data_IF_623731502060
#
_entry.id   IF_623731502060
#
_cell.length_a   1.000
_cell.length_b   1.000
_cell.length_c   1.000
_cell.angle_alpha   90.00
_cell.angle_beta   90.00
_cell.angle_gamma   90.00
#
_symmetry.space_group_name_H-M   'P 1'
#
loop_
_entity.id
_entity.type
_entity.pdbx_description
1 polymer ?
#
# COMPACT_ATOMS: atom_id res chain seq x y z
N UNK A 1 -4.13 8.32 17.96
CA UNK A 1 -2.66 8.25 16.99
C UNK A 1 -2.25 7.15 17.50
N UNK A 2 -1.48 6.31 16.56
CA UNK A 2 -1.26 4.69 16.36
C UNK A 2 0.71 4.64 16.09
N UNK A 3 1.29 6.23 15.80
CA UNK A 3 2.52 6.30 15.77
C UNK A 3 3.24 5.48 16.75
N UNK A 4 3.19 5.72 18.13
CA UNK A 4 4.16 4.85 18.49
C UNK A 4 4.04 3.56 18.78
N UNK A 5 3.16 2.65 18.22
CA UNK A 5 2.78 1.28 18.22
C UNK A 5 3.55 1.31 16.55
N UNK A 6 3.84 2.07 15.78
CA UNK A 6 4.03 1.86 14.51
C UNK A 6 5.27 1.94 14.22
N UNK A 7 6.11 2.79 15.37
CA UNK A 7 7.38 2.92 15.59
C UNK A 7 8.15 1.56 16.06
N UNK A 8 7.28 1.03 17.24
CA UNK A 8 7.99 -0.58 17.91
C UNK A 8 7.49 -1.20 16.92
N UNK A 9 6.32 -1.59 15.93
CA UNK A 9 6.29 -2.36 15.01
C UNK A 9 7.86 -2.38 13.91
N UNK A 10 8.32 -1.47 13.61
CA UNK A 10 9.20 -0.89 12.96
C UNK A 10 10.71 -1.26 13.84
N UNK A 11 10.97 -1.16 14.25
CA UNK A 11 12.06 -1.70 15.11
C UNK A 11 11.64 -2.86 15.87
N UNK A 12 10.55 -3.71 15.93
CA UNK A 12 10.72 -5.24 16.46
C UNK A 12 10.59 -6.27 15.33
N UNK A 13 9.95 -5.66 13.89
CA UNK A 13 10.22 -6.19 12.90
C UNK A 13 11.73 -6.28 12.03
N UNK A 14 12.25 -5.50 12.16
CA UNK A 14 13.69 -4.93 11.09
C UNK A 14 14.14 -5.91 10.64
N UNK A 15 14.31 -6.95 11.40
CA UNK A 15 15.32 -8.56 10.54
C UNK A 15 14.18 -9.67 10.79
N UNK A 16 13.01 -9.53 10.93
CA UNK A 16 12.03 -10.68 10.60
C UNK A 16 11.48 -11.16 9.72
N UNK A 17 12.09 -10.69 8.26
CA UNK A 17 11.93 -11.17 7.14
C UNK A 17 11.36 -12.34 6.52
N UNK A 18 12.44 -13.05 6.65
CA UNK A 18 12.59 -14.78 6.64
C UNK A 18 11.27 -15.03 7.41
N UNK A 19 11.42 -15.40 9.27
CA UNK A 19 10.44 -15.59 9.76
C UNK A 19 8.88 -15.31 9.46
N UNK A 20 8.78 -13.73 8.87
CA UNK A 20 7.40 -13.48 8.16
C UNK A 20 7.02 -14.18 6.75
N UNK A 21 7.88 -14.93 5.86
CA UNK A 21 7.96 -15.61 4.94
C UNK A 21 7.65 -17.11 5.27
N UNK A 22 8.11 -17.38 6.21
CA UNK A 22 8.19 -19.14 6.98
C UNK A 22 7.01 -19.24 6.97
N UNK A 23 6.24 -18.05 7.80
CA UNK A 23 5.04 -18.00 8.23
C UNK A 23 3.58 -18.19 7.37
N UNK A 24 3.80 -17.41 6.46
CA UNK A 24 2.52 -16.96 5.22
C UNK A 24 3.18 -18.42 4.75
N UNK A 25 4.03 -19.01 4.07
CA UNK A 25 3.95 -20.22 3.87
C UNK A 25 3.77 -21.22 4.07
N UNK A 26 3.18 -21.33 5.65
CA UNK A 26 2.61 -22.57 6.27
C UNK A 26 1.50 -22.24 6.73
N UNK A 27 0.51 -21.01 6.37
CA UNK A 27 -0.13 -21.00 6.79
C UNK A 27 -1.03 -21.07 5.48
N UNK A 28 -2.26 -21.72 5.17
CA UNK A 28 -2.98 -22.21 3.97
C UNK A 28 -3.78 -21.05 3.33
N UNK A 29 -3.25 -20.82 2.34
CA UNK A 29 -3.70 -19.26 1.52
C UNK A 29 -3.78 -19.65 -0.02
N UNK A 30 -4.45 -18.99 -0.89
CA UNK A 30 -4.82 -18.98 -2.60
C UNK A 30 -3.52 -17.66 -2.94
N UNK A 31 -3.00 -18.40 -3.93
CA UNK A 31 -2.01 -17.45 -4.40
C UNK A 31 -2.91 -17.02 -5.77
N UNK A 32 -2.39 -15.62 -5.98
CA UNK A 32 -3.33 -14.83 -7.05
C UNK A 32 -2.21 -13.85 -8.04
N UNK A 33 -2.23 -14.24 -9.34
CA UNK A 33 -1.19 -13.54 -10.25
C UNK A 33 -2.02 -12.28 -10.42
N UNK A 34 -1.41 -10.82 -10.30
CA UNK A 34 -2.46 -9.70 -11.05
C UNK A 34 -1.30 -8.83 -11.75
N UNK A 35 -2.04 -8.18 -12.64
CA UNK A 35 -1.82 -6.89 -13.52
C UNK A 35 -1.32 -5.77 -12.18
N UNK A 36 -0.41 -5.63 -11.35
CA UNK A 36 -0.73 -4.39 -10.87
C UNK A 36 -1.59 -4.98 -9.08
N UNK A 37 -1.75 -3.92 -8.42
CA UNK A 37 -2.85 -4.49 -7.24
C UNK A 37 -3.96 -4.70 -7.46
N UNK A 38 -4.38 -6.06 -6.86
CA UNK A 38 -5.85 -6.49 -7.39
C UNK A 38 -6.42 -5.84 -6.44
N UNK A 39 -6.47 -6.31 -5.07
CA UNK A 39 -6.77 -6.08 -3.09
C UNK A 39 -5.60 -5.14 -3.32
N UNK A 40 -6.65 -4.25 -2.30
CA UNK A 40 -6.24 -3.00 -1.70
C UNK A 40 -6.39 -2.91 -0.40
N UNK A 41 -5.57 -2.69 0.59
CA UNK A 41 -5.73 -2.47 2.12
C UNK A 41 -6.42 -1.07 2.23
N UNK A 42 -5.61 -0.22 1.66
CA UNK A 42 -6.15 0.89 2.20
C UNK A 42 -7.41 1.52 0.54
N UNK A 43 -8.10 2.55 1.07
CA UNK A 43 -9.24 2.59 -0.15
C UNK A 43 -8.13 3.56 -0.90
N UNK A 44 -8.81 3.08 -2.57
CA UNK A 44 -8.05 3.97 -3.39
C UNK A 44 -6.47 3.36 -3.81
N UNK A 45 -5.59 2.76 -3.33
CA UNK A 45 -4.72 2.45 -3.21
C UNK A 45 -4.06 2.25 -4.31
N UNK A 46 -4.43 1.75 -5.75
CA UNK A 46 -3.87 2.24 -7.33
C UNK A 46 -4.53 3.91 -7.64
N UNK A 47 -5.67 4.43 -7.57
CA UNK A 47 -6.27 5.56 -7.85
C UNK A 47 -5.14 6.58 -7.44
N UNK A 48 -4.94 6.33 -6.28
CA UNK A 48 -4.44 7.64 -5.54
C UNK A 48 -2.46 7.23 -6.25
N UNK A 49 -2.26 6.16 -6.42
CA UNK A 49 -1.03 6.17 -7.33
C UNK A 49 -1.04 6.34 -9.00
N UNK A 50 -2.05 6.60 -9.56
CA UNK A 50 -2.40 7.03 -11.02
C UNK A 50 -2.42 5.79 -11.50
N UNK A 51 -2.49 4.52 -11.14
CA UNK A 51 -3.11 3.43 -11.72
C UNK A 51 -4.31 3.18 -11.41
N UNK A 52 -4.62 1.65 -12.59
CA UNK A 52 -6.41 1.07 -12.67
C UNK A 52 -6.11 0.14 -11.65
N UNK A 53 -7.11 -0.13 -11.20
CA UNK A 53 -7.23 -1.52 -10.40
C UNK A 53 -6.45 -2.83 -10.93
N UNK A 54 -6.09 -3.96 -10.37
CA UNK A 54 -5.11 -4.99 -11.22
C UNK A 54 -6.34 -5.82 -11.41
N UNK A 55 -5.57 -6.34 -12.23
CA UNK A 55 -7.00 -7.64 -12.89
C UNK A 55 -6.06 -8.86 -12.70
N UNK A 56 -6.51 -10.07 -11.94
CA UNK A 56 -6.29 -11.23 -12.02
C UNK A 56 -5.88 -12.07 -13.27
N UNK A 57 -4.71 -12.99 -13.06
CA UNK A 57 -4.00 -13.41 -14.32
C UNK A 57 -4.22 -15.01 -14.52
N UNK A 58 -4.38 -15.58 -15.91
CA UNK A 58 -5.02 -17.24 -15.56
C UNK A 58 -3.78 -18.06 -15.87
N UNK A 59 -2.36 -17.03 -15.45
CA UNK A 59 -1.00 -17.56 -15.26
C UNK A 59 0.25 -16.87 -14.83
N UNK A 60 1.25 -17.70 -14.26
CA UNK A 60 2.11 -17.24 -14.09
C UNK A 60 2.74 -16.21 -14.81
N UNK A 61 3.28 -15.22 -14.73
CA UNK A 61 3.91 -14.24 -15.81
C UNK A 61 5.23 -14.65 -16.46
N UNK A 62 5.80 -14.26 -16.77
CA UNK A 62 7.07 -14.06 -17.45
C UNK A 62 7.85 -13.22 -17.19
N UNK A 63 7.53 -12.21 -17.43
CA UNK A 63 7.60 -10.55 -16.44
C UNK A 63 7.22 -10.58 -15.18
N UNK A 64 8.27 -9.84 -14.34
CA UNK A 64 7.21 -9.50 -12.74
C UNK A 64 6.88 -8.16 -13.00
N UNK A 65 7.85 -7.59 -13.81
CA UNK A 65 7.57 -6.09 -13.86
C UNK A 65 6.50 -5.58 -13.96
N UNK A 66 5.60 -4.87 -12.98
CA UNK A 66 4.24 -4.09 -13.07
C UNK A 66 3.29 -5.38 -12.86
N UNK A 67 3.59 -6.63 -12.13
CA UNK A 67 2.90 -7.11 -11.51
C UNK A 67 2.51 -8.03 -10.32
N UNK A 68 1.92 -8.01 -9.77
CA UNK A 68 1.65 -8.67 -8.61
C UNK A 68 2.05 -10.13 -8.21
N UNK A 69 2.24 -10.51 -7.25
CA UNK A 69 1.52 -11.54 -6.65
C UNK A 69 1.01 -11.82 -5.04
N UNK A 70 -0.20 -12.50 -4.85
CA UNK A 70 -1.23 -11.60 -3.72
C UNK A 70 -1.46 -13.57 -2.95
N UNK A 71 -1.55 -13.23 -1.62
CA UNK A 71 -1.68 -14.22 -0.69
C UNK A 71 -2.85 -14.06 -0.17
N UNK A 72 -3.81 -14.69 -0.49
CA UNK A 72 -5.45 -14.71 0.24
C UNK A 72 -5.55 -15.70 1.74
N UNK A 73 -5.50 -15.47 2.78
CA UNK A 73 -6.23 -16.43 4.06
C UNK A 73 -7.64 -17.00 3.58
N UNK A 74 -7.83 -18.09 4.22
CA UNK A 74 -9.17 -18.97 3.78
C UNK A 74 -10.22 -18.16 3.57
N UNK A 75 -10.37 -16.92 4.59
CA UNK A 75 -11.36 -15.82 4.62
C UNK A 75 -10.86 -14.94 3.90
N UNK A 76 -10.20 -14.38 2.90
CA UNK A 76 -9.80 -13.89 1.00
C UNK A 76 -9.51 -12.67 1.91
N UNK A 77 -8.62 -12.47 3.39
CA UNK A 77 -7.76 -11.23 3.36
C UNK A 77 -6.45 -11.35 2.89
N UNK A 78 -6.09 -10.68 2.08
CA UNK A 78 -4.80 -10.40 1.73
C UNK A 78 -3.91 -10.09 3.08
N UNK A 79 -2.71 -11.27 3.13
CA UNK A 79 -1.95 -11.71 4.29
C UNK A 79 -0.66 -11.29 3.55
N UNK A 80 -0.32 -11.63 2.50
CA UNK A 80 0.76 -11.49 1.41
C UNK A 80 1.12 -10.88 0.48
N UNK A 81 1.80 -9.76 0.09
CA UNK A 81 2.12 -9.37 -1.58
C UNK A 81 3.30 -8.80 -1.91
N UNK A 82 3.93 -9.63 -3.32
CA UNK A 82 5.09 -9.27 -3.36
C UNK A 82 4.10 -8.05 -5.11
N UNK A 83 5.08 -7.63 -5.17
CA UNK A 83 5.40 -6.36 -5.87
C UNK A 83 6.44 -6.33 -7.00
N UNK A 84 6.27 -6.91 -8.26
CA UNK A 84 7.51 -7.22 -9.22
C UNK A 84 7.95 -6.00 -9.79
N UNK A 85 9.52 -5.81 -9.87
CA UNK A 85 10.37 -4.93 -9.53
C UNK A 85 11.02 -5.04 -11.41
N UNK A 86 11.48 -4.22 -11.90
CA UNK A 86 12.22 -4.51 -13.64
C UNK A 86 13.21 -5.42 -13.89
N UNK A 87 14.07 -6.30 -12.46
CA UNK A 87 14.55 -7.10 -12.04
C UNK A 87 14.30 -8.42 -11.96
N UNK A 88 14.36 -9.59 -12.87
CA UNK A 88 13.42 -10.51 -12.37
C UNK A 88 13.73 -10.59 -10.98
N UNK A 89 12.56 -11.64 -10.73
CA UNK A 89 12.93 -12.42 -8.75
C UNK A 89 13.33 -11.63 -7.70
N UNK A 90 13.37 -10.09 -8.13
CA UNK A 90 12.99 -8.78 -7.58
C UNK A 90 11.55 -8.23 -7.16
N UNK A 91 11.11 -8.56 -5.72
CA UNK A 91 10.20 -7.67 -5.59
C UNK A 91 10.27 -6.98 -4.08
N UNK A 92 9.51 -5.81 -4.28
CA UNK A 92 9.04 -5.52 -2.76
C UNK A 92 7.99 -6.17 -2.77
N UNK A 93 7.97 -6.04 -1.13
CA UNK A 93 7.15 -7.40 -0.21
C UNK A 93 6.47 -6.83 0.99
N UNK A 94 5.05 -7.37 1.03
CA UNK A 94 4.63 -6.41 2.44
C UNK A 94 3.73 -7.58 2.70
N UNK A 95 3.62 -7.55 4.13
CA UNK A 95 3.34 -8.50 4.71
C UNK A 95 1.66 -7.79 5.99
N UNK A 96 0.72 -8.43 6.03
CA UNK A 96 -0.40 -7.72 6.55
C UNK A 96 -0.62 -8.60 7.57
N UNK A 97 -0.46 -8.33 8.83
CA UNK A 97 -0.96 -9.15 10.25
C UNK A 97 -2.23 -8.34 11.06
N UNK A 98 -3.29 -9.05 11.20
CA UNK A 98 -4.52 -8.58 11.33
C UNK A 98 -4.58 -9.00 13.09
N UNK A 99 -4.83 -7.97 13.81
CA UNK A 99 -5.43 -7.69 15.48
C UNK A 99 -6.60 -6.91 15.85
N UNK A 100 -7.51 -7.70 16.03
CA UNK A 100 -8.66 -6.92 16.35
C UNK A 100 -9.20 -6.03 15.39
N UNK A 101 -9.39 -4.95 15.47
CA UNK A 101 -9.98 -3.82 14.85
C UNK A 101 -8.53 -3.00 13.55
N UNK A 102 -7.34 -3.65 13.78
CA UNK A 102 -6.29 -3.41 13.36
C UNK A 102 -5.59 -4.07 12.34
N UNK A 103 -4.80 -3.18 11.19
CA UNK A 103 -4.04 -4.23 10.61
C UNK A 103 -2.59 -3.66 10.14
N UNK A 104 -1.18 -3.93 10.69
CA UNK A 104 -0.17 -3.47 10.59
C UNK A 104 0.18 -4.35 9.36
N UNK A 105 1.17 -3.67 8.38
CA UNK A 105 1.50 -3.35 7.14
C UNK A 105 2.69 -3.24 7.57
N UNK A 106 4.04 -4.35 7.06
CA UNK A 106 5.20 -4.46 7.37
C UNK A 106 5.57 -4.08 5.72
N UNK A 107 6.84 -3.34 5.05
CA UNK A 107 7.03 -3.31 3.90
C UNK A 107 8.31 -3.31 3.55
N UNK A 108 8.55 -4.24 2.78
CA UNK A 108 10.17 -4.87 2.48
C UNK A 108 11.06 -4.12 1.07
N UNK A 109 11.99 -4.01 1.41
CA UNK A 109 12.53 -3.60 -0.06
C UNK A 109 12.80 -4.70 -0.77
N UNK A 110 12.99 -4.34 -2.23
CA UNK A 110 12.87 -5.25 -3.25
C UNK A 110 15.07 -5.96 -3.05
N UNK A 111 15.26 -5.50 -2.65
CA UNK A 111 17.01 -6.00 -2.71
C UNK A 111 16.94 -7.17 -2.12
N UNK A 112 18.73 -7.67 -2.43
CA UNK A 112 18.72 -9.17 -1.27
C UNK A 112 18.33 -9.15 0.41
N UNK A 113 18.82 -7.82 0.47
CA UNK A 113 18.46 -7.58 2.01
C UNK A 113 17.43 -7.41 3.05
N UNK A 114 16.14 -7.16 2.28
CA UNK A 114 15.08 -7.28 2.47
C UNK A 114 15.07 -6.50 3.56
N UNK A 115 15.68 -4.81 3.35
CA UNK A 115 15.06 -4.17 4.47
C UNK A 115 13.64 -3.83 4.78
N UNK A 116 13.29 -3.30 5.96
CA UNK A 116 12.00 -2.83 6.22
C UNK A 116 11.99 -1.10 5.99
N UNK A 117 11.37 -0.92 5.21
CA UNK A 117 11.20 0.36 4.36
C UNK A 117 10.10 1.14 5.39
N UNK A 118 9.13 0.72 5.71
CA UNK A 118 8.23 1.02 6.75
C UNK A 118 7.20 -0.03 7.33
N UNK A 119 6.79 0.17 8.68
CA UNK A 119 5.93 -0.19 9.16
C UNK A 119 4.53 0.79 9.52
N UNK A 120 3.45 -0.12 8.62
CA UNK A 120 1.84 0.55 8.30
C UNK A 120 0.65 0.20 9.73
N UNK A 121 0.24 1.04 10.63
CA UNK A 121 -0.91 0.36 11.10
C UNK A 121 -1.61 0.87 10.57
N UNK A 122 -3.35 0.53 10.68
CA UNK A 122 -4.14 1.32 9.91
C UNK A 122 -5.56 0.29 11.11
N UNK A 123 -6.59 1.68 11.09
CA UNK A 123 -7.19 1.35 12.03
C UNK A 123 -8.73 1.31 11.44
N UNK A 124 -9.36 -0.24 11.29
CA UNK A 124 -10.29 -0.51 10.65
C UNK A 124 -11.41 -0.27 11.29
N UNK A 125 -12.73 0.56 10.86
CA UNK A 125 -14.14 0.95 11.70
C UNK A 125 -15.08 0.47 11.10
N UNK A 126 -16.32 -0.47 10.63
CA UNK A 126 -17.44 -0.53 10.14
C UNK A 126 -17.01 -1.21 8.67
N UNK A 127 -15.72 -2.23 8.61
CA UNK A 127 -14.98 -2.81 7.72
C UNK A 127 -14.25 -1.75 6.42
N UNK A 128 -14.12 -0.31 7.23
CA UNK A 128 -13.53 0.69 6.17
C UNK A 128 -11.73 1.05 6.88
N UNK A 129 -11.18 1.40 6.37
CA UNK A 129 -9.65 1.95 7.07
C UNK A 129 -10.25 3.38 7.46
N UNK A 130 -10.03 3.69 8.64
CA UNK A 130 -10.59 5.35 9.20
C UNK A 130 -9.39 6.13 9.13
N UNK A 131 -8.24 5.16 9.50
CA UNK A 131 -6.76 6.21 10.19
C UNK A 131 -5.75 4.95 9.39
N UNK A 132 -4.61 5.93 9.12
CA UNK A 132 -3.21 5.19 9.14
C UNK A 132 -2.43 5.66 9.71
N UNK A 133 -1.32 5.29 10.99
CA UNK A 133 0.09 5.77 10.91
C UNK A 133 1.51 4.85 10.25
N UNK A 134 2.07 5.20 9.98
CA UNK A 134 3.45 4.94 9.01
C UNK A 134 4.88 5.17 9.89
N UNK A 135 5.44 4.47 10.19
CA UNK A 135 6.63 4.85 10.31
C UNK A 135 7.73 4.21 10.14
N UNK A 136 8.84 4.61 9.02
CA UNK A 136 9.65 4.20 8.37
C UNK A 136 11.08 4.83 8.28
N UNK A 137 11.80 4.45 7.30
CA UNK A 137 13.69 4.74 7.10
C UNK A 137 13.36 6.33 7.23
N UNK A 138 12.49 7.13 6.66
CA UNK A 138 12.38 8.25 6.08
C UNK A 138 11.91 9.38 6.71
N UNK A 139 11.27 8.62 7.80
CA UNK A 139 10.19 9.73 8.37
C UNK A 139 8.54 9.10 9.04
N UNK A 140 7.67 9.25 8.98
CA UNK A 140 6.54 9.64 9.71
C UNK A 140 5.18 9.87 8.84
N UNK A 141 3.86 9.39 8.72
CA UNK A 141 3.10 9.46 8.36
C UNK A 141 2.41 9.07 8.86
N UNK A 142 0.91 10.05 8.73
CA UNK A 142 -0.23 9.74 9.17
C UNK A 142 -1.46 10.04 8.02
N UNK A 143 -2.27 9.45 7.92
CA UNK A 143 -3.77 9.35 7.32
C UNK A 143 -4.72 9.61 7.77
N UNK A 144 -6.01 10.58 7.67
CA UNK A 144 -7.52 10.12 7.83
C UNK A 144 -8.14 10.24 7.01
N UNK A 145 -8.88 8.90 6.80
CA UNK A 145 -10.02 8.75 5.67
C UNK A 145 -11.29 9.49 5.96
N UNK A 146 -11.95 10.08 4.82
CA UNK A 146 -13.26 10.47 5.44
C UNK A 146 -14.29 9.41 4.07
N UNK A 147 -15.31 9.42 4.60
CA UNK A 147 -16.37 8.85 3.96
C UNK A 147 -17.69 9.17 3.74
N UNK A 148 -18.03 9.12 2.48
CA UNK A 148 -19.76 9.72 1.84
C UNK A 148 -20.33 8.38 1.95
N UNK A 149 -21.24 7.57 3.15
CA UNK A 149 -21.31 6.08 2.86
C UNK A 149 -20.09 5.12 2.43
N UNK A 150 -20.07 4.34 1.35
CA UNK A 150 -19.25 3.80 0.98
C UNK A 150 -18.17 4.52 0.46
N UNK A 151 -18.31 5.67 -0.12
CA UNK A 151 -17.12 6.33 -1.06
C UNK A 151 -16.21 7.06 -0.34
N UNK A 152 -14.63 6.80 -1.14
CA UNK A 152 -14.23 7.91 0.31
C UNK A 152 -14.10 8.77 -0.40
N UNK A 153 -14.08 10.39 0.09
CA UNK A 153 -14.36 11.46 -0.57
C UNK A 153 -12.92 12.64 -0.21
N UNK A 154 -12.45 12.21 1.09
CA UNK A 154 -11.64 12.94 1.39
C UNK A 154 -10.42 12.37 2.31
N UNK A 155 -9.25 12.30 1.84
CA UNK A 155 -8.00 12.16 3.14
C UNK A 155 -7.02 13.39 3.48
N UNK A 156 -7.16 13.14 5.02
CA UNK A 156 -5.67 14.20 5.37
C UNK A 156 -4.67 13.26 5.37
N UNK A 157 -3.10 13.73 4.66
CA UNK A 157 -2.15 13.38 5.42
C UNK A 157 -1.51 14.54 5.92
N UNK A 158 -0.13 14.14 6.71
CA UNK A 158 0.76 14.66 7.68
C UNK A 158 1.64 13.35 7.70
N UNK A 159 3.35 14.38 6.64
CA UNK A 159 4.51 13.85 6.75
C UNK A 159 5.28 14.25 7.62
N UNK A 160 5.73 13.61 8.26
CA UNK A 160 7.04 14.03 9.23
C UNK A 160 8.85 13.61 8.58
N UNK A 161 9.56 13.97 8.34
CA UNK A 161 10.77 13.55 8.48
C UNK A 161 11.21 13.39 9.80
N UNK A 162 13.09 12.65 9.78
CA UNK A 162 13.21 12.44 11.09
C UNK A 162 14.18 14.25 11.22
N UNK A 163 13.99 14.75 10.46
CA UNK A 163 15.14 15.92 10.76
C UNK A 163 14.40 17.10 10.66
N UNK A 164 12.77 16.51 11.09
CA UNK A 164 12.11 18.18 11.21
C UNK A 164 11.17 18.27 10.40
N UNK A 165 11.61 18.06 9.34
CA UNK A 165 11.18 18.62 7.76
C UNK A 165 9.32 18.04 7.80
N UNK A 166 8.22 19.13 7.67
CA UNK A 166 6.62 18.40 7.57
C UNK A 166 6.08 18.99 6.91
N UNK A 167 5.36 18.03 5.87
CA UNK A 167 4.36 18.10 4.91
C UNK A 167 2.63 18.12 5.06
N UNK A 168 1.87 18.57 4.82
CA UNK A 168 0.72 18.34 4.65
C UNK A 168 -0.09 18.55 3.48
N UNK A 169 -0.87 17.70 3.14
CA UNK A 169 -1.58 18.04 2.15
C UNK A 169 -3.27 16.89 2.12
N UNK A 170 -4.28 17.41 1.35
CA UNK A 170 -5.42 17.03 1.04
C UNK A 170 -5.32 15.75 -0.19
N UNK A 171 -6.30 15.11 -0.04
CA UNK A 171 -6.22 14.57 -1.33
C UNK A 171 -8.04 14.19 -1.79
N UNK A 172 -8.53 14.68 -2.31
CA UNK A 172 -9.57 14.81 -2.90
C UNK A 172 -10.25 14.10 -3.67
N UNK A 173 -11.34 13.18 -3.99
CA UNK A 173 -12.04 12.41 -4.92
C UNK A 173 -13.28 12.69 -5.12
N UNK A 174 -13.45 13.34 -6.53
CA UNK A 174 -14.30 13.41 -7.12
C UNK A 174 -15.07 12.04 -8.12
N UNK A 175 -16.18 11.64 -7.20
CA UNK A 175 -17.29 10.35 -8.02
C UNK A 175 -18.24 10.64 -8.56
N UNK A 176 -17.80 11.28 -10.08
CA UNK A 176 -18.54 11.48 -10.95
C UNK A 176 -18.87 10.79 -12.47
N UNK A 177 -18.18 9.63 -12.90
CA UNK A 177 -17.69 9.24 -13.57
C UNK A 177 -17.29 7.53 -13.66
N UNK A 178 -16.46 7.14 -15.02
CA UNK A 178 -16.42 5.40 -14.55
C UNK A 178 -15.08 5.39 -13.68
N UNK A 179 -14.21 6.22 -13.50
CA UNK A 179 -13.19 6.61 -12.37
C UNK A 179 -13.02 7.68 -11.62
N UNK A 180 -13.02 7.66 -10.81
CA UNK A 180 -12.76 8.81 -9.40
C UNK A 180 -11.47 9.45 -10.17
N UNK A 181 -11.97 11.00 -10.40
CA UNK A 181 -10.74 11.76 -10.21
C UNK A 181 -10.20 12.16 -8.95
N UNK A 182 -9.05 12.68 -8.84
CA UNK A 182 -8.07 11.91 -7.67
C UNK A 182 -7.37 13.78 -8.12
N UNK A 183 -7.86 14.26 -6.98
CA UNK A 183 -6.51 15.72 -6.73
C UNK A 183 -5.93 15.72 -5.35
N UNK A 184 -4.70 16.21 -5.41
CA UNK A 184 -4.06 16.13 -4.43
C UNK A 184 -3.63 17.92 -4.14
N UNK A 185 -4.23 18.64 -3.17
CA UNK A 185 -4.42 20.22 -2.47
C UNK A 185 -3.62 20.37 -1.10
N UNK A 186 -2.23 21.34 -1.69
CA UNK A 186 -1.31 21.66 -0.69
C UNK A 186 -1.98 22.84 -0.15
N UNK A 187 -1.20 23.08 0.89
CA UNK A 187 -1.28 24.72 2.04
C UNK A 187 -0.86 25.78 1.40
N UNK A 188 -0.17 25.78 0.13
CA UNK A 188 0.38 27.14 -0.62
C UNK A 188 -0.94 27.04 -1.88
N UNK A 189 -2.15 26.35 -1.52
CA UNK A 189 -3.00 26.36 -2.72
C UNK A 189 -2.76 25.59 -4.27
N UNK A 190 -1.55 25.04 -3.85
CA UNK A 190 -1.37 24.20 -5.46
C UNK A 190 -2.13 23.03 -5.09
N UNK A 191 -2.60 22.17 -6.60
CA UNK A 191 -3.70 21.40 -6.86
C UNK A 191 -2.79 20.73 -7.80
N UNK A 192 -2.58 19.32 -7.46
CA UNK A 192 -2.28 18.36 -8.67
C UNK A 192 -3.29 17.11 -8.95
N UNK A 193 -3.51 17.13 -10.31
CA UNK A 193 -4.77 15.98 -10.36
C UNK A 193 -3.83 14.54 -10.49
N UNK A 194 -4.10 13.57 -10.45
CA UNK A 194 -3.16 12.42 -10.37
C UNK A 194 -4.11 12.07 -11.46
N UNK A 195 -2.95 11.65 -12.52
CA UNK A 195 -3.70 11.20 -14.17
C UNK A 195 -3.07 10.38 -13.80
N UNK A 196 -3.74 9.31 -14.18
CA UNK A 196 -3.54 7.79 -14.83
C UNK A 196 -2.59 7.87 -15.63
N UNK A 197 -1.65 6.92 -15.40
CA UNK A 197 -0.54 6.66 -16.50
C UNK A 197 -1.09 5.32 -16.80
N UNK A 198 -1.16 5.52 -17.86
CA UNK A 198 -1.85 3.95 -19.15
C UNK A 198 0.06 3.56 -18.80
N UNK A 199 0.23 2.32 -18.45
CA UNK A 199 1.29 1.38 -18.87
C UNK A 199 1.83 0.94 -20.64
N UNK A 200 1.52 2.13 -21.08
CA UNK A 200 2.29 2.40 -22.55
C UNK A 200 3.35 1.90 -21.99
N UNK A 201 4.21 1.12 -22.66
CA UNK A 201 5.90 0.87 -22.96
C UNK A 201 6.46 2.10 -24.14
N UNK A 202 7.03 2.76 -23.18
CA UNK A 202 7.85 3.29 -24.19
C UNK A 202 8.90 1.70 -24.85
N UNK A 203 8.58 1.33 -25.51
CA UNK A 203 9.14 0.91 -26.59
C UNK A 203 10.46 1.59 -27.32
N UNK A 204 11.42 1.40 -27.71
CA UNK A 204 12.33 2.07 -28.43
C UNK A 204 13.66 3.24 -27.71
N UNK A 205 14.62 3.13 -28.14
CA UNK A 205 15.22 2.20 -29.22
C UNK A 205 16.57 1.24 -28.17
#
# INVERSE_FOLDING_TARGET
MHMPQAEAAFRQYAHQHPSLVEQVRATPHTEIWSTGVLHEIEPMENQRGGFKAGKAMKSVPAKTKGKCLQFLDPSGRLIYRKTGTELPECFYEEFFLYEGNTILGLYFGASRSKELLHAKIRVVSQGQVTTAASYGKYGTRTESFHYEGPHLVKMDVHERQHDGQSSEHQVLFEHGGPEPVVTRHFPNGRVTQMKHVDKKSPDQP
#
